data_IF_923020036608
#
_entry.id   IF_923020036608
#
_cell.length_a   1.000
_cell.length_b   1.000
_cell.length_c   1.000
_cell.angle_alpha   90.00
_cell.angle_beta   90.00
_cell.angle_gamma   90.00
#
_symmetry.space_group_name_H-M   'P 1'
#
loop_
_entity.id
_entity.type
_entity.pdbx_description
1 polymer ?
#
# COMPACT_ATOMS: atom_id res chain seq x y z
N UNK A 1 -17.79 -12.35 -9.66
CA UNK A 1 -17.05 -12.68 -8.52
C UNK A 1 -16.66 -12.02 -7.23
N UNK A 2 -17.17 -11.93 -6.20
CA UNK A 2 -16.73 -11.07 -5.43
C UNK A 2 -15.35 -10.54 -4.47
N UNK A 3 -14.81 -9.38 -4.66
CA UNK A 3 -13.11 -9.22 -4.00
C UNK A 3 -13.06 -9.15 -2.81
N UNK A 4 -12.85 -9.75 -2.10
CA UNK A 4 -12.52 -10.07 -0.71
C UNK A 4 -11.65 -8.74 0.02
N UNK A 5 -12.00 -8.12 -0.01
CA UNK A 5 -10.92 -7.15 0.98
C UNK A 5 -11.17 -6.73 2.46
N UNK A 6 -10.05 -6.93 3.37
CA UNK A 6 -10.44 -6.33 4.26
C UNK A 6 -9.66 -5.16 4.57
N UNK A 7 -10.18 -4.18 5.38
CA UNK A 7 -9.75 -2.72 5.64
C UNK A 7 -9.21 -2.73 7.46
N UNK A 8 -7.95 -2.56 7.41
CA UNK A 8 -7.59 -2.72 8.91
C UNK A 8 -6.83 -1.33 8.88
N UNK A 9 -7.35 -0.77 9.93
CA UNK A 9 -7.44 0.24 10.53
C UNK A 9 -6.78 0.72 12.45
N UNK A 10 -6.49 -0.40 12.68
CA UNK A 10 -5.81 -0.27 13.88
C UNK A 10 -4.44 -0.07 14.14
N UNK A 11 -3.83 0.89 14.84
CA UNK A 11 -2.42 1.25 14.31
C UNK A 11 -1.68 -0.16 14.78
N UNK A 12 -2.13 -0.74 15.86
CA UNK A 12 -0.69 -1.98 16.45
C UNK A 12 -1.14 -2.78 15.06
N UNK A 13 -2.41 -3.09 14.81
CA UNK A 13 -2.57 -4.35 13.87
C UNK A 13 -1.58 -3.77 12.30
N UNK A 14 -1.75 -2.81 12.27
CA UNK A 14 -1.16 -1.90 10.61
C UNK A 14 0.63 -1.93 11.02
N UNK A 15 0.69 -1.94 12.21
CA UNK A 15 2.29 -1.69 12.93
C UNK A 15 2.40 -3.49 13.07
N UNK A 16 2.18 -4.27 13.47
CA UNK A 16 2.55 -5.60 13.12
C UNK A 16 2.78 -5.96 11.94
N UNK A 17 1.45 -5.62 11.02
CA UNK A 17 1.79 -6.13 9.41
C UNK A 17 2.84 -5.55 8.86
N UNK A 18 3.28 -4.42 9.03
CA UNK A 18 4.51 -3.83 8.94
C UNK A 18 5.94 -4.65 8.82
N UNK A 19 5.64 -4.44 10.31
CA UNK A 19 7.00 -5.18 10.79
C UNK A 19 6.99 -7.15 10.58
N UNK A 20 5.93 -7.79 10.55
CA UNK A 20 6.43 -9.27 9.72
C UNK A 20 6.06 -9.52 8.39
N UNK A 21 5.49 -8.60 7.36
CA UNK A 21 5.36 -8.72 6.31
C UNK A 21 6.12 -7.70 5.21
N UNK A 22 6.58 -6.98 5.61
CA UNK A 22 6.96 -5.91 4.68
C UNK A 22 8.40 -5.22 5.21
N UNK A 23 8.36 -4.52 6.45
CA UNK A 23 10.15 -4.27 7.10
C UNK A 23 11.10 -5.10 7.17
N UNK A 24 12.75 -4.90 6.19
CA UNK A 24 13.12 -5.96 6.30
C UNK A 24 13.40 -6.48 5.17
N UNK A 25 12.68 -6.95 4.57
CA UNK A 25 12.36 -7.43 3.18
C UNK A 25 13.34 -7.01 1.65
N UNK A 26 13.44 -7.46 1.20
CA UNK A 26 14.05 -7.19 -0.15
C UNK A 26 12.70 -6.37 -1.18
N UNK A 27 13.01 -5.40 -1.78
CA UNK A 27 11.90 -4.42 -2.01
C UNK A 27 12.05 -4.98 -3.68
N UNK A 28 11.55 -5.25 -4.67
CA UNK A 28 11.37 -5.68 -5.75
C UNK A 28 9.91 -5.01 -6.52
N UNK A 29 10.51 -4.33 -7.24
CA UNK A 29 9.51 -3.10 -8.08
C UNK A 29 8.84 -4.14 -9.54
N UNK A 30 7.58 -4.26 -10.12
CA UNK A 30 7.60 -5.27 -10.98
C UNK A 30 7.42 -4.82 -12.44
N UNK A 31 7.57 -5.20 -13.10
CA UNK A 31 7.60 -4.52 -14.51
C UNK A 31 5.95 -3.95 -14.59
N UNK A 32 4.57 -4.19 -14.05
CA UNK A 32 3.91 -3.52 -13.92
C UNK A 32 3.56 -2.62 -13.12
N UNK A 33 4.28 -2.40 -12.20
CA UNK A 33 4.60 -1.01 -11.41
C UNK A 33 4.98 -0.28 -12.33
N UNK A 34 6.12 -0.03 -13.05
CA UNK A 34 6.97 0.56 -13.82
C UNK A 34 5.80 1.32 -14.58
N UNK A 35 4.97 0.32 -15.63
CA UNK A 35 4.08 0.74 -16.31
C UNK A 35 3.20 1.40 -15.84
N UNK A 36 2.44 1.15 -14.79
CA UNK A 36 1.76 1.92 -14.06
C UNK A 36 2.03 3.16 -13.73
N UNK A 37 2.83 3.70 -12.82
CA UNK A 37 3.68 4.44 -12.50
C UNK A 37 3.91 5.95 -13.57
N UNK A 38 4.30 5.37 -14.57
CA UNK A 38 4.31 5.72 -16.18
C UNK A 38 3.46 6.16 -16.12
N UNK A 39 1.89 5.44 -16.68
CA UNK A 39 1.15 6.12 -17.44
C UNK A 39 0.23 7.51 -16.53
N UNK A 40 0.14 7.18 -14.91
CA UNK A 40 0.27 8.16 -13.70
C UNK A 40 0.93 9.24 -13.46
N UNK A 41 2.10 9.17 -14.57
CA UNK A 41 2.96 10.36 -14.05
C UNK A 41 3.31 10.46 -12.73
N UNK A 42 3.81 9.29 -12.03
CA UNK A 42 3.84 9.31 -11.11
C UNK A 42 5.74 9.19 -10.70
N UNK A 43 6.47 10.00 -9.90
CA UNK A 43 7.45 9.67 -10.28
C UNK A 43 8.38 8.74 -9.14
N UNK A 44 9.15 7.85 -9.76
CA UNK A 44 9.63 6.89 -8.89
C UNK A 44 10.39 7.14 -7.65
N UNK A 45 11.20 8.04 -7.55
CA UNK A 45 12.10 8.95 -6.73
C UNK A 45 11.18 9.17 -5.47
N UNK A 46 9.78 9.73 -5.81
CA UNK A 46 8.42 9.97 -4.85
C UNK A 46 8.05 9.09 -4.45
N UNK A 47 8.02 7.28 -4.87
CA UNK A 47 7.94 6.20 -3.95
C UNK A 47 8.98 5.69 -3.43
N UNK A 48 10.00 5.80 -3.66
CA UNK A 48 11.58 5.40 -3.10
C UNK A 48 11.06 6.71 -1.79
N UNK A 49 10.93 7.58 -1.70
CA UNK A 49 10.71 8.20 -0.68
C UNK A 49 9.84 7.81 0.62
N UNK A 50 8.80 7.77 -0.01
CA UNK A 50 7.23 7.56 0.87
C UNK A 50 7.10 6.56 1.34
N UNK A 51 7.81 5.12 0.40
CA UNK A 51 7.61 3.89 0.94
C UNK A 51 8.26 3.77 2.44
N UNK A 52 9.01 3.80 2.72
CA UNK A 52 9.83 3.55 4.18
C UNK A 52 9.02 4.34 5.40
N UNK A 53 8.17 5.34 5.11
CA UNK A 53 7.87 6.32 5.99
C UNK A 53 6.80 5.42 6.83
N UNK A 54 6.61 3.87 7.13
CA UNK A 54 5.93 3.43 7.70
C UNK A 54 4.91 3.84 8.91
N UNK A 55 5.36 5.13 9.40
CA UNK A 55 4.63 5.95 10.31
C UNK A 55 3.71 6.81 10.09
N UNK A 56 3.82 7.26 8.53
CA UNK A 56 2.41 7.59 7.94
C UNK A 56 1.12 7.04 7.22
N UNK A 57 1.19 5.13 7.94
CA UNK A 57 0.60 4.64 6.84
C UNK A 57 -0.76 4.40 7.76
N UNK A 58 -1.85 5.00 7.71
CA UNK A 58 -2.86 5.02 8.60
C UNK A 58 -3.93 3.97 8.29
N UNK A 59 -4.19 3.38 6.98
CA UNK A 59 -5.05 2.04 6.56
C UNK A 59 -3.90 1.47 5.84
N UNK A 60 -4.11 0.16 6.04
CA UNK A 60 -4.09 -0.81 5.11
C UNK A 60 -5.32 -1.84 4.34
N UNK A 61 -5.24 -1.75 3.05
CA UNK A 61 -6.38 -3.04 2.58
C UNK A 61 -5.68 -4.17 2.09
N UNK A 62 -6.40 -5.04 2.79
CA UNK A 62 -5.65 -6.74 2.43
C UNK A 62 -6.59 -7.35 1.50
N UNK A 63 -6.21 -7.92 0.75
CA UNK A 63 -6.76 -8.49 -0.24
C UNK A 63 -6.03 -10.32 -0.62
N UNK A 64 -6.65 -10.85 -1.40
CA UNK A 64 -6.38 -12.38 -1.86
C UNK A 64 -6.16 -12.02 -3.31
N UNK A 65 -4.73 -12.36 -3.72
CA UNK A 65 -4.65 -11.97 -5.26
C UNK A 65 -5.33 -13.46 -5.97
N UNK A 66 -4.75 -13.06 -7.53
CA UNK A 66 -4.98 -14.37 -8.12
C UNK A 66 -4.51 -15.38 -7.86
N UNK A 67 -3.45 -15.61 -7.52
CA UNK A 67 -3.25 -17.39 -7.28
C UNK A 67 -2.61 -17.78 -5.85
N UNK A 68 -3.64 -16.82 -5.03
CA UNK A 68 -4.00 -17.50 -3.68
C UNK A 68 -2.84 -16.16 -2.31
N UNK A 69 -1.73 -15.44 -3.04
CA UNK A 69 -1.17 -14.64 -2.31
C UNK A 69 -1.64 -13.49 -1.80
N UNK A 70 -1.39 -12.97 -0.40
CA UNK A 70 -1.94 -11.88 0.06
C UNK A 70 -1.42 -10.47 -0.58
N UNK A 71 -2.15 -9.60 -0.88
CA UNK A 71 -1.94 -8.00 -1.60
C UNK A 71 -2.01 -7.48 -0.04
N UNK A 72 -1.33 -6.25 0.00
CA UNK A 72 -1.29 -5.24 1.42
C UNK A 72 -1.23 -4.02 0.75
N UNK A 73 -2.16 -2.98 0.45
CA UNK A 73 -2.25 -1.51 -0.06
C UNK A 73 -2.06 -0.97 1.16
N UNK A 74 -0.97 -0.62 1.62
CA UNK A 74 -0.26 0.73 2.47
C UNK A 74 -1.03 2.02 2.04
N UNK A 75 -1.78 2.88 2.35
CA UNK A 75 -2.30 4.30 2.32
C UNK A 75 -1.22 4.85 3.37
N UNK A 76 -0.75 6.22 3.13
CA UNK A 76 0.36 6.98 3.11
C UNK A 76 -0.51 8.56 3.62
N UNK A 77 -0.69 8.85 5.02
CA UNK A 77 -1.04 10.06 5.10
C UNK A 77 -0.01 11.64 5.09
N UNK A 78 0.23 11.80 3.53
CA UNK A 78 1.39 12.59 3.65
C UNK A 78 1.29 14.04 3.80
N UNK A 79 -0.11 14.87 3.71
CA UNK A 79 -0.62 15.74 4.55
C UNK A 79 -1.84 15.79 4.49
N UNK A 80 -2.63 16.91 4.27
CA UNK A 80 -4.10 16.97 4.91
C UNK A 80 -4.83 16.88 3.53
N UNK A 81 -4.02 17.62 2.32
CA UNK A 81 -4.36 17.06 0.80
C UNK A 81 -4.26 15.97 0.32
N UNK A 82 -3.17 15.08 0.75
CA UNK A 82 -2.36 14.27 0.13
C UNK A 82 -2.02 13.01 0.70
N UNK A 83 -2.51 12.06 -0.26
CA UNK A 83 -2.89 10.46 0.60
C UNK A 83 -1.99 9.97 -0.80
N UNK A 84 -0.89 9.04 -0.85
CA UNK A 84 -0.14 8.00 -1.57
C UNK A 84 -0.58 6.69 -0.91
N UNK A 85 -0.64 5.78 -2.00
CA UNK A 85 -0.99 4.48 -1.82
C UNK A 85 0.06 3.69 -2.64
N UNK A 86 0.62 2.66 -1.97
CA UNK A 86 1.59 1.60 -2.32
C UNK A 86 1.31 0.17 -2.28
N UNK A 87 0.99 -0.26 -3.53
CA UNK A 87 0.48 -2.11 -3.67
C UNK A 87 1.14 -2.87 -3.51
N UNK A 88 1.59 -3.97 -2.37
CA UNK A 88 2.50 -4.86 -2.37
C UNK A 88 2.28 -6.19 -2.18
N UNK A 89 3.07 -6.91 -2.39
CA UNK A 89 2.90 -8.43 -2.12
C UNK A 89 4.01 -9.34 -1.61
N UNK A 90 3.60 -9.01 -0.40
CA UNK A 90 5.21 -9.94 0.66
C UNK A 90 4.92 -11.28 0.69
N UNK A 91 6.40 -11.91 0.00
CA UNK A 91 6.61 -13.49 -0.19
C UNK A 91 7.60 -13.38 0.97
N UNK A 92 8.07 -14.10 1.30
CA UNK A 92 9.08 -14.92 2.07
C UNK A 92 10.48 -14.10 2.33
N UNK A 93 10.77 -13.56 1.47
CA UNK A 93 12.27 -12.57 1.81
C UNK A 93 12.14 -11.67 1.10
N UNK A 94 11.16 -11.14 0.27
CA UNK A 94 10.85 -9.96 -0.58
C UNK A 94 9.89 -9.71 -0.59
N UNK A 95 9.56 -8.51 -1.15
CA UNK A 95 8.33 -7.38 -1.24
C UNK A 95 8.03 -7.41 -3.22
N UNK A 96 6.77 -7.59 -3.25
CA UNK A 96 6.98 -7.04 -4.55
C UNK A 96 6.09 -5.77 -4.75
N UNK A 97 6.76 -4.55 -5.24
CA UNK A 97 5.83 -3.27 -5.16
C UNK A 97 5.10 -3.30 -6.95
N UNK A 98 3.41 -3.31 -6.42
CA UNK A 98 2.72 -3.52 -7.64
C UNK A 98 2.36 -2.41 -8.46
N UNK A 99 1.88 -1.68 -7.09
CA UNK A 99 1.70 -0.22 -8.11
C UNK A 99 1.54 1.17 -7.08
N UNK A 100 1.58 1.74 -7.23
CA UNK A 100 1.64 3.07 -6.71
C UNK A 100 0.73 4.56 -7.18
N UNK A 101 -0.57 5.14 -6.12
CA UNK A 101 -1.15 5.77 -6.69
C UNK A 101 -0.96 7.58 -6.04
N UNK A 102 -1.00 8.34 -6.13
CA UNK A 102 -1.12 9.58 -5.34
C UNK A 102 -2.67 10.29 -5.48
N UNK A 103 -3.22 10.39 -4.63
CA UNK A 103 -4.45 11.07 -4.19
C UNK A 103 -4.30 12.48 -3.78
N UNK A 104 -4.66 13.26 -4.71
CA UNK A 104 -4.63 14.85 -3.83
C UNK A 104 -5.66 15.74 -3.10
N UNK A 105 -5.80 14.66 -2.38
CA UNK A 105 -7.46 14.88 -1.13
C UNK A 105 -7.36 13.82 -0.13
N UNK A 106 -7.69 14.20 0.77
CA UNK A 106 -7.66 13.18 2.39
C UNK A 106 -8.94 12.45 2.05
N UNK A 107 -8.37 10.96 2.28
CA UNK A 107 -9.16 9.67 1.82
C UNK A 107 -9.63 9.01 3.33
N UNK A 108 -9.17 9.60 4.12
CA UNK A 108 -9.86 9.54 5.86
C UNK A 108 -11.48 9.31 5.90
N UNK A 109 -12.16 10.09 4.75
CA UNK A 109 -13.32 10.06 5.07
C UNK A 109 -14.02 9.08 3.97
N UNK A 110 -13.69 8.68 3.13
CA UNK A 110 -13.91 7.36 2.35
C UNK A 110 -13.28 6.16 3.40
N UNK A 111 -12.63 5.89 4.21
CA UNK A 111 -12.30 4.85 4.61
C UNK A 111 -13.50 4.52 5.82
N UNK A 112 -14.15 5.97 6.80
CA UNK A 112 -14.91 6.24 7.46
C UNK A 112 -16.19 5.26 6.98
N UNK A 113 -16.58 5.29 5.95
CA UNK A 113 -17.45 4.36 5.10
C UNK A 113 -17.62 3.23 5.26
N UNK A 114 -16.65 2.53 5.49
CA UNK A 114 -16.47 1.06 5.07
C UNK A 114 -16.04 0.57 6.63
N UNK A 115 -17.21 0.39 7.88
CA UNK A 115 -17.13 -0.30 8.72
C UNK A 115 -17.41 -1.60 8.62
N UNK A 116 -16.19 -2.51 9.58
CA UNK A 116 -16.41 -3.82 9.59
C UNK A 116 -17.27 -4.09 10.75
#
# INVERSE_FOLDING_TARGET
MEKEVIIIKDKDEINQIIREKIKGKKVIFTKYYYYGIDLKGINHEKVLEVFPQFDKVFVIEKERLKYGDEGYELFYKLSNNITFSIATCPKNKKVLVIHAVEYKRNLEKRFKFFKL
#
